data_IF_196513240854
#
_entry.id   IF_196513240854
#
_cell.length_a   1.000
_cell.length_b   1.000
_cell.length_c   1.000
_cell.angle_alpha   90.00
_cell.angle_beta   90.00
_cell.angle_gamma   90.00
#
_symmetry.space_group_name_H-M   'P 1'
#
loop_
_entity.id
_entity.type
_entity.pdbx_description
1 polymer ?
#
# COMPACT_ATOMS: atom_id res chain seq x y z
N UNK A 1 -43.25 13.29 7.16
CA UNK A 1 -42.74 13.01 8.35
C UNK A 1 -40.98 13.92 8.38
N UNK A 2 -40.59 15.16 8.42
CA UNK A 2 -39.40 15.72 8.48
C UNK A 2 -37.93 15.23 8.19
N UNK A 3 -37.19 14.91 7.14
CA UNK A 3 -36.29 14.28 6.77
C UNK A 3 -34.91 14.32 8.20
N UNK A 4 -34.75 15.31 8.71
CA UNK A 4 -34.11 15.84 10.19
C UNK A 4 -34.82 15.01 11.18
N UNK A 5 -35.81 14.87 11.40
CA UNK A 5 -35.99 14.43 13.00
C UNK A 5 -36.26 12.41 12.59
N UNK A 6 -36.22 11.80 11.45
CA UNK A 6 -35.32 10.72 11.10
C UNK A 6 -34.19 10.73 11.30
N UNK A 7 -32.93 11.40 10.90
CA UNK A 7 -31.92 11.34 10.57
C UNK A 7 -31.18 11.43 12.80
N UNK A 8 -32.00 12.22 13.39
CA UNK A 8 -32.09 12.42 14.70
C UNK A 8 -32.34 11.66 15.79
N UNK A 9 -33.63 10.48 15.28
CA UNK A 9 -33.55 9.41 15.83
C UNK A 9 -33.08 8.40 15.46
N UNK A 10 -32.22 8.35 14.23
CA UNK A 10 -31.56 6.98 14.01
C UNK A 10 -30.14 6.92 14.67
N UNK A 11 -29.81 8.52 15.14
CA UNK A 11 -28.90 9.04 16.14
C UNK A 11 -29.20 8.72 17.28
N UNK A 12 -30.16 8.66 18.39
CA UNK A 12 -30.27 8.67 19.61
C UNK A 12 -30.36 7.14 19.54
N UNK A 13 -31.14 6.33 18.58
CA UNK A 13 -30.85 4.88 18.49
C UNK A 13 -29.75 3.81 19.08
N UNK A 14 -29.69 2.66 19.32
CA UNK A 14 -28.52 1.92 19.34
C UNK A 14 -27.41 1.78 18.08
N UNK A 15 -27.81 2.18 16.79
CA UNK A 15 -26.94 2.01 16.03
C UNK A 15 -26.24 3.52 15.57
N UNK A 16 -26.50 4.44 16.47
CA UNK A 16 -25.76 5.88 16.55
C UNK A 16 -24.37 5.38 16.93
N UNK A 17 -24.53 4.99 18.47
CA UNK A 17 -23.82 4.35 19.41
C UNK A 17 -22.86 3.29 18.33
N UNK A 18 -22.85 2.43 17.16
CA UNK A 18 -22.29 1.28 16.43
C UNK A 18 -21.47 2.06 16.12
N UNK A 19 -22.05 3.08 15.04
CA UNK A 19 -20.86 3.70 14.30
C UNK A 19 -20.14 4.78 14.91
N UNK A 20 -20.43 5.38 16.06
CA UNK A 20 -19.20 5.93 17.07
C UNK A 20 -18.13 5.15 17.21
N UNK A 21 -18.44 4.02 18.18
CA UNK A 21 -17.86 3.14 18.19
C UNK A 21 -16.26 2.87 17.26
N UNK A 22 -17.24 2.17 16.03
CA UNK A 22 -16.26 2.07 14.78
C UNK A 22 -15.63 3.04 14.58
N UNK A 23 -15.86 4.50 14.29
CA UNK A 23 -15.10 5.81 13.78
C UNK A 23 -13.67 5.70 14.74
N UNK A 24 -14.01 5.84 16.03
CA UNK A 24 -13.40 5.56 17.40
C UNK A 24 -12.38 4.88 17.08
N UNK A 25 -12.33 3.62 16.77
CA UNK A 25 -11.47 2.69 16.52
C UNK A 25 -10.61 2.68 15.31
N UNK A 26 -11.37 3.35 14.21
CA UNK A 26 -10.76 3.74 13.21
C UNK A 26 -9.81 5.28 13.07
N UNK A 27 -10.17 5.87 13.78
CA UNK A 27 -9.42 7.33 14.59
C UNK A 27 -8.48 6.80 15.22
N UNK A 28 -8.41 6.11 15.59
CA UNK A 28 -7.46 5.90 16.49
C UNK A 28 -6.04 4.42 16.00
N UNK A 29 -6.73 4.19 15.18
CA UNK A 29 -5.22 3.22 14.29
C UNK A 29 -5.08 3.87 13.32
N UNK A 30 -5.56 4.95 12.55
CA UNK A 30 -4.82 6.07 11.91
C UNK A 30 -4.31 7.36 13.01
N UNK A 31 -4.07 7.64 14.05
CA UNK A 31 -3.75 8.06 14.97
C UNK A 31 -2.54 7.54 15.50
N UNK A 32 -2.17 6.03 15.34
CA UNK A 32 -1.12 5.56 15.77
C UNK A 32 -0.11 5.43 14.36
N UNK A 33 -0.52 5.27 13.03
CA UNK A 33 -0.13 5.55 11.88
C UNK A 33 0.39 7.00 11.67
N UNK A 34 -0.30 8.27 12.02
CA UNK A 34 0.18 9.34 11.57
C UNK A 34 1.30 9.89 12.75
N UNK A 35 1.26 9.44 14.27
CA UNK A 35 2.22 9.73 15.14
C UNK A 35 3.53 8.49 14.57
N UNK A 36 3.42 7.65 14.02
CA UNK A 36 4.38 6.81 13.68
C UNK A 36 5.35 7.36 12.52
N UNK A 37 4.35 8.19 11.44
CA UNK A 37 5.02 8.64 10.53
C UNK A 37 5.73 10.04 11.27
N UNK A 38 5.11 10.94 12.00
CA UNK A 38 5.58 11.93 12.24
C UNK A 38 7.07 11.56 12.88
N UNK A 39 7.00 10.58 13.78
CA UNK A 39 8.29 10.09 14.42
C UNK A 39 9.68 9.45 13.57
N UNK A 40 9.31 8.49 12.72
CA UNK A 40 10.36 7.74 12.23
C UNK A 40 10.09 7.94 10.61
N UNK A 41 9.25 8.04 9.86
CA UNK A 41 9.19 8.71 8.93
C UNK A 41 10.03 9.78 8.28
N UNK A 42 10.57 9.23 7.29
CA UNK A 42 11.80 10.54 6.22
C UNK A 42 11.75 10.98 5.30
N UNK A 43 11.78 9.36 4.30
CA UNK A 43 11.62 9.61 2.59
C UNK A 43 11.68 8.05 2.80
N UNK A 44 11.79 7.45 1.13
CA UNK A 44 12.27 6.06 0.89
C UNK A 44 13.50 6.13 1.22
N UNK A 45 13.72 4.83 2.04
CA UNK A 45 15.13 4.28 2.36
C UNK A 45 15.38 2.93 1.28
N UNK A 46 14.46 2.50 0.81
CA UNK A 46 15.00 1.21 -0.10
C UNK A 46 14.87 1.81 -1.32
N UNK A 47 16.27 1.29 -1.54
CA UNK A 47 16.23 1.53 -3.73
C UNK A 47 14.96 0.76 -4.45
N UNK A 48 14.45 -0.30 -4.07
CA UNK A 48 13.63 -1.53 -4.61
C UNK A 48 12.06 0.13 -4.82
N UNK A 49 12.05 0.55 -3.00
CA UNK A 49 10.87 1.12 -3.56
C UNK A 49 10.95 2.33 -4.34
N UNK A 50 12.11 2.94 -4.81
CA UNK A 50 12.82 4.08 -5.25
C UNK A 50 12.07 3.64 -7.14
N UNK A 51 12.83 2.55 -7.39
CA UNK A 51 12.52 2.18 -8.69
C UNK A 51 11.46 1.28 -8.73
N UNK A 52 10.70 1.12 -8.12
CA UNK A 52 9.22 0.23 -8.42
C UNK A 52 8.12 1.62 -8.68
N UNK A 53 8.07 2.97 -7.82
CA UNK A 53 7.82 3.85 -8.07
C UNK A 53 8.38 4.45 -9.41
N UNK A 54 9.57 4.57 -9.50
CA UNK A 54 10.30 5.00 -11.00
C UNK A 54 9.81 4.01 -12.44
N UNK A 55 9.21 3.12 -12.30
CA UNK A 55 8.42 1.89 -13.35
C UNK A 55 6.83 2.75 -13.12
N UNK A 56 6.37 3.34 -12.23
CA UNK A 56 5.32 3.37 -11.84
C UNK A 56 4.74 4.67 -12.85
N UNK A 57 5.71 5.54 -12.80
CA UNK A 57 6.05 6.96 -13.23
C UNK A 57 6.25 6.77 -15.32
N UNK A 58 6.97 5.65 -15.23
CA UNK A 58 7.35 5.82 -17.12
C UNK A 58 6.20 4.67 -17.43
N UNK A 59 5.22 4.21 -16.33
CA UNK A 59 4.02 3.37 -16.71
C UNK A 59 2.85 4.86 -17.09
N UNK A 60 2.85 5.88 -16.12
CA UNK A 60 1.85 6.58 -15.75
C UNK A 60 2.20 7.75 -17.48
N UNK A 61 3.48 8.16 -17.60
CA UNK A 61 3.71 8.76 -18.82
C UNK A 61 3.58 7.88 -20.00
N UNK A 62 3.07 6.81 -20.02
CA UNK A 62 3.02 5.74 -21.48
C UNK A 62 3.70 5.19 -22.11
N UNK A 63 5.06 5.25 -21.03
CA UNK A 63 6.60 4.81 -21.86
C UNK A 63 6.66 3.45 -21.63
N UNK A 64 5.40 2.74 -20.84
CA UNK A 64 5.43 1.19 -20.35
C UNK A 64 6.56 0.97 -19.50
N UNK A 65 6.48 -0.46 -19.10
CA UNK A 65 7.25 -1.44 -18.08
C UNK A 65 8.85 -1.06 -18.58
N UNK A 66 9.24 0.13 -18.20
CA UNK A 66 10.59 0.28 -18.50
C UNK A 66 11.22 0.96 -16.58
N UNK A 67 12.68 1.14 -16.78
CA UNK A 67 13.23 1.57 -16.04
C UNK A 67 14.68 1.94 -16.70
N UNK A 68 14.83 3.74 -15.67
CA UNK A 68 16.54 3.57 -16.16
C UNK A 68 17.46 3.22 -14.97
N UNK A 69 16.94 2.51 -13.95
CA UNK A 69 17.77 1.30 -13.20
C UNK A 69 18.83 0.50 -13.97
N UNK A 70 20.06 0.63 -14.28
CA UNK A 70 20.94 -0.25 -15.09
C UNK A 70 21.05 -0.89 -13.85
N UNK A 71 21.01 -2.35 -14.69
CA UNK A 71 21.22 -4.07 -13.47
C UNK A 71 22.08 -5.24 -14.57
N UNK A 72 22.77 -5.13 -14.26
CA UNK A 72 24.05 -6.04 -15.05
C UNK A 72 23.70 -7.74 -15.59
N UNK A 73 22.72 -8.36 -14.41
CA UNK A 73 21.70 -9.48 -15.20
C UNK A 73 21.10 -9.45 -16.25
N UNK A 74 19.97 -8.05 -15.81
CA UNK A 74 18.83 -7.81 -17.02
C UNK A 74 19.76 -7.02 -18.45
N UNK A 75 21.03 -6.62 -18.33
CA UNK A 75 22.00 -6.33 -19.21
C UNK A 75 22.07 -7.79 -20.23
N UNK A 76 23.00 -8.50 -19.46
CA UNK A 76 23.10 -9.82 -20.07
C UNK A 76 21.76 -10.40 -20.69
N UNK A 77 20.85 -10.68 -19.70
CA UNK A 77 19.50 -11.12 -20.36
C UNK A 77 19.25 -10.31 -22.06
N UNK A 78 19.39 -9.16 -22.01
CA UNK A 78 18.73 -8.34 -23.33
C UNK A 78 19.78 -9.02 -24.06
N UNK A 79 21.00 -8.47 -24.04
CA UNK A 79 21.53 -8.96 -25.13
C UNK A 79 22.03 -10.35 -25.54
N UNK A 80 21.68 -11.57 -24.47
CA UNK A 80 21.72 -12.51 -24.90
C UNK A 80 20.39 -13.26 -25.73
N UNK A 81 19.60 -12.38 -26.06
CA UNK A 81 18.35 -12.52 -26.28
C UNK A 81 17.66 -11.97 -27.34
N UNK A 82 18.26 -10.61 -27.71
CA UNK A 82 18.57 -9.82 -28.82
C UNK A 82 19.68 -10.22 -29.55
N UNK A 83 21.11 -10.78 -29.33
CA UNK A 83 22.41 -10.82 -29.67
C UNK A 83 22.71 -9.31 -30.61
N UNK A 84 22.45 -8.53 -29.48
CA UNK A 84 23.63 -7.29 -29.74
C UNK A 84 24.83 -7.36 -29.59
N UNK A 85 25.43 -6.51 -30.64
CA UNK A 85 26.97 -6.87 -30.84
C UNK A 85 27.56 -6.07 -29.59
N UNK A 86 26.74 -4.69 -29.02
CA UNK A 86 27.29 -3.92 -28.06
C UNK A 86 26.03 -3.81 -27.07
N UNK A 87 26.62 -3.71 -25.61
CA UNK A 87 25.31 -2.93 -24.29
C UNK A 87 25.00 -1.83 -24.38
N UNK A 88 23.94 -2.27 -24.83
CA UNK A 88 23.10 -0.71 -24.89
C UNK A 88 23.07 0.18 -24.02
N UNK A 89 23.85 1.06 -23.60
CA UNK A 89 23.82 1.82 -22.43
C UNK A 89 22.89 3.16 -21.98
N UNK A 90 22.50 3.63 -23.70
CA UNK A 90 21.97 4.69 -23.72
C UNK A 90 20.43 5.21 -24.09
N UNK A 91 20.01 3.56 -23.65
CA UNK A 91 18.24 4.20 -23.77
C UNK A 91 17.83 3.04 -22.54
N UNK A 92 16.09 3.79 -22.35
CA UNK A 92 15.25 3.14 -21.26
C UNK A 92 15.32 1.63 -21.58
N UNK A 93 15.39 0.73 -20.05
CA UNK A 93 15.43 -0.52 -20.40
C UNK A 93 13.98 -0.91 -20.18
N UNK A 94 13.59 -2.26 -20.61
CA UNK A 94 12.90 -2.83 -20.14
C UNK A 94 13.08 -3.57 -18.68
N UNK A 95 11.60 -3.02 -17.44
CA UNK A 95 11.73 -3.81 -16.63
C UNK A 95 11.32 -5.05 -16.26
N UNK A 96 12.47 -6.14 -16.06
CA UNK A 96 12.03 -7.19 -15.96
C UNK A 96 12.36 -7.80 -14.34
N UNK A 97 12.56 -6.79 -13.48
CA UNK A 97 13.01 -7.26 -12.39
C UNK A 97 11.38 -6.87 -11.56
N UNK A 98 10.73 -5.48 -11.35
CA UNK A 98 9.22 -4.99 -10.75
C UNK A 98 8.04 -6.37 -11.17
N UNK A 99 7.66 -6.90 -10.09
CA UNK A 99 6.00 -7.86 -10.32
C UNK A 99 4.63 -6.74 -11.35
N UNK A 100 4.54 -7.07 -11.93
CA UNK A 100 3.87 -5.66 -12.29
C UNK A 100 2.64 -5.28 -11.73
N UNK A 101 2.05 -6.04 -10.58
CA UNK A 101 0.77 -5.73 -10.08
C UNK A 101 0.65 -4.05 -9.53
N UNK A 102 2.12 -4.28 -8.66
CA UNK A 102 2.09 -2.96 -7.69
C UNK A 102 2.88 -1.85 -8.38
N UNK A 103 3.67 -1.74 -9.36
CA UNK A 103 3.81 -0.84 -10.61
C UNK A 103 2.70 -0.14 -11.16
N UNK A 104 1.50 -1.03 -11.38
CA UNK A 104 0.40 -0.49 -11.98
C UNK A 104 -0.37 0.23 -11.66
N UNK A 105 -0.64 -0.25 -10.21
CA UNK A 105 -1.25 0.29 -8.86
C UNK A 105 -0.66 1.81 -8.52
N UNK A 106 0.81 1.96 -8.82
CA UNK A 106 1.47 3.03 -8.28
C UNK A 106 0.79 4.14 -9.58
N UNK A 107 1.22 3.36 -10.66
CA UNK A 107 0.96 4.39 -11.93
C UNK A 107 -0.57 4.92 -12.21
N UNK A 108 -1.82 3.89 -11.62
CA UNK A 108 -2.52 4.51 -11.52
C UNK A 108 -3.14 5.89 -10.54
N UNK A 109 -2.70 5.09 -9.30
CA UNK A 109 -2.24 6.33 -8.35
C UNK A 109 -2.21 7.78 -8.77
N UNK A 110 -0.67 7.72 -9.35
CA UNK A 110 -0.11 8.91 -10.32
C UNK A 110 -0.69 9.49 -11.59
N UNK A 111 -1.86 8.91 -12.05
CA UNK A 111 -2.95 9.21 -12.80
C UNK A 111 -4.08 9.96 -12.26
N UNK A 112 -4.21 9.15 -10.99
CA UNK A 112 -5.45 10.17 -10.28
C UNK A 112 -5.18 11.41 -9.53
N UNK A 113 -3.73 11.39 -8.82
CA UNK A 113 -3.67 12.28 -8.41
C UNK A 113 -1.83 12.80 -8.74
N UNK A 114 -1.90 14.38 -8.81
CA UNK A 114 -0.86 14.66 -9.47
C UNK A 114 0.57 15.06 -8.64
N UNK A 115 1.53 14.11 -9.14
CA UNK A 115 2.92 13.99 -8.56
C UNK A 115 3.84 14.95 -8.90
N UNK A 116 3.46 15.91 -7.59
CA UNK A 116 4.64 17.35 -7.56
C UNK A 116 5.77 16.91 -7.05
N UNK A 117 7.05 16.48 -7.83
CA UNK A 117 8.67 16.86 -7.14
C UNK A 117 9.10 17.36 -6.38
N UNK A 118 7.98 18.68 -5.44
CA UNK A 118 8.13 19.56 -4.77
C UNK A 118 8.42 18.78 -3.16
N UNK A 119 9.77 19.05 -2.61
CA UNK A 119 9.93 19.00 -1.29
C UNK A 119 9.72 19.83 -0.29
N UNK A 120 8.20 18.87 0.62
CA UNK A 120 7.89 19.69 1.52
C UNK A 120 8.52 19.30 3.36
N UNK A 121 9.12 20.19 3.90
CA UNK A 121 9.44 19.77 5.17
C UNK A 121 10.78 18.67 4.80
N UNK A 122 11.82 18.76 3.73
CA UNK A 122 12.38 17.58 3.31
C UNK A 122 11.89 16.60 2.83
N UNK A 123 11.08 16.30 2.92
CA UNK A 123 10.62 14.98 2.23
C UNK A 123 9.70 15.26 0.92
N UNK A 124 9.21 14.23 0.20
CA UNK A 124 9.14 14.13 -1.29
C UNK A 124 7.50 14.20 -1.35
N UNK A 125 6.81 14.67 -1.76
CA UNK A 125 5.09 14.92 -1.65
C UNK A 125 5.04 13.20 -2.07
N UNK A 126 5.31 12.74 -3.86
CA UNK A 126 5.07 11.52 -4.27
C UNK A 126 5.40 10.27 -3.30
N UNK A 127 6.36 10.99 -2.20
CA UNK A 127 6.25 9.07 -1.40
C UNK A 127 5.74 9.29 -0.07
N UNK A 128 5.44 10.52 0.19
CA UNK A 128 4.01 10.58 0.87
C UNK A 128 3.02 10.12 0.96
N UNK A 129 2.38 10.49 -1.02
CA UNK A 129 1.51 9.96 -1.59
C UNK A 129 1.41 8.24 -1.39
N UNK A 130 2.94 7.77 -1.77
CA UNK A 130 2.97 6.49 -1.82
C UNK A 130 2.66 5.47 -0.23
N UNK A 131 3.01 6.01 0.59
CA UNK A 131 3.33 5.92 1.82
C UNK A 131 1.71 5.66 2.39
N UNK A 132 0.67 6.93 2.51
CA UNK A 132 -0.49 7.07 2.32
C UNK A 132 -1.04 5.72 1.65
N UNK A 133 -1.11 5.01 0.60
CA UNK A 133 -1.38 4.65 0.09
C UNK A 133 -1.29 2.66 0.37
N UNK A 134 0.25 2.72 0.43
CA UNK A 134 0.33 1.23 1.27
C UNK A 134 -0.34 1.42 3.12
N UNK A 135 -0.35 2.44 3.93
CA UNK A 135 -1.25 2.39 5.05
C UNK A 135 -2.25 2.21 4.57
N UNK A 136 -3.12 2.65 3.81
CA UNK A 136 -4.61 1.88 3.21
C UNK A 136 -4.79 0.77 2.78
N UNK A 137 -3.63 -0.16 2.22
CA UNK A 137 -3.05 -1.19 1.98
C UNK A 137 -2.83 -2.43 3.44
N UNK A 138 -2.32 -1.17 4.42
CA UNK A 138 -2.03 -2.23 5.58
C UNK A 138 -3.25 -1.98 6.48
N UNK A 139 -3.87 -0.98 6.62
CA UNK A 139 -5.15 -1.26 6.96
C UNK A 139 -6.74 -2.09 6.70
N UNK A 140 -6.23 -1.93 5.61
CA UNK A 140 -7.17 -3.19 4.73
C UNK A 140 -6.62 -5.01 5.49
N UNK A 141 -5.41 -4.85 5.21
CA UNK A 141 -5.14 -6.06 5.72
C UNK A 141 -5.46 -6.53 7.22
N UNK A 142 -5.43 -5.95 8.01
CA UNK A 142 -5.66 -5.33 9.30
C UNK A 142 -7.13 -5.81 9.45
N UNK A 143 -8.34 -4.98 8.68
CA UNK A 143 -9.41 -5.37 8.50
C UNK A 143 -9.65 -6.58 7.90
N UNK A 144 -9.36 -7.41 7.60
CA UNK A 144 -9.34 -8.04 6.60
C UNK A 144 -8.76 -9.98 7.63
N UNK A 145 -7.60 -9.39 8.11
CA UNK A 145 -7.25 -10.06 9.05
C UNK A 145 -8.51 -10.56 10.63
N UNK A 146 -9.15 -9.53 10.84
CA UNK A 146 -9.71 -9.30 11.54
C UNK A 146 -10.91 -10.50 11.68
N UNK A 147 -11.41 -10.13 9.98
CA UNK A 147 -12.96 -11.17 9.25
C UNK A 147 -12.11 -13.15 9.31
N UNK A 148 -11.08 -13.03 8.65
CA UNK A 148 -10.38 -14.32 8.78
C UNK A 148 -10.56 -14.86 10.24
N UNK A 149 -10.10 -13.93 11.20
CA UNK A 149 -10.32 -14.48 12.60
C UNK A 149 -11.38 -14.87 13.32
N UNK A 150 -12.27 -13.98 12.97
CA UNK A 150 -13.30 -14.37 13.62
C UNK A 150 -14.23 -15.28 12.60
N UNK A 151 -14.11 -15.85 11.39
CA UNK A 151 -14.29 -17.33 11.12
C UNK A 151 -13.44 -18.69 11.11
N UNK A 152 -12.59 -18.45 12.10
CA UNK A 152 -11.54 -19.16 12.08
C UNK A 152 -11.78 -19.64 13.50
N UNK A 153 -11.91 -18.42 14.15
CA UNK A 153 -11.78 -18.12 16.14
C UNK A 153 -13.15 -17.40 16.51
N UNK A 154 -12.38 -16.56 17.27
CA UNK A 154 -14.36 -16.01 17.84
C UNK A 154 -13.58 -14.22 17.91
N UNK A 155 -14.44 -13.74 18.28
CA UNK A 155 -14.12 -12.31 18.35
C UNK A 155 -12.71 -11.85 18.99
N UNK A 156 -12.37 -12.47 20.45
CA UNK A 156 -11.46 -12.04 21.15
C UNK A 156 -9.90 -12.22 20.56
N UNK A 157 -9.80 -13.43 19.72
CA UNK A 157 -8.65 -13.59 18.77
C UNK A 157 -8.55 -12.83 17.82
N UNK A 158 -9.41 -12.35 16.97
CA UNK A 158 -9.66 -11.17 15.87
C UNK A 158 -9.21 -9.90 16.44
N UNK A 159 -9.56 -9.50 18.06
CA UNK A 159 -8.70 -8.23 18.05
C UNK A 159 -7.66 -8.24 18.72
N UNK A 160 -7.25 -9.15 19.51
CA UNK A 160 -5.74 -9.39 19.58
C UNK A 160 -4.61 -9.52 18.35
N UNK A 161 -5.48 -10.08 17.12
CA UNK A 161 -4.44 -10.62 16.07
C UNK A 161 -4.27 -9.26 15.57
N UNK A 162 -5.38 -8.07 15.33
CA UNK A 162 -4.91 -6.97 14.66
C UNK A 162 -4.14 -5.94 15.84
N UNK A 163 -4.37 -6.13 17.32
CA UNK A 163 -3.81 -5.34 18.15
C UNK A 163 -2.50 -6.24 17.67
N UNK A 164 -1.41 -6.96 17.83
CA UNK A 164 -0.63 -7.55 17.70
C UNK A 164 -0.08 -7.05 15.85
N UNK A 165 -0.59 -7.00 15.15
CA UNK A 165 -0.21 -6.55 13.85
C UNK A 165 -0.41 -4.79 13.56
N UNK A 166 -0.98 -4.29 14.61
CA UNK A 166 -0.97 -2.98 14.04
C UNK A 166 0.28 -2.58 15.47
N UNK A 167 0.46 -3.21 16.34
CA UNK A 167 1.42 -2.86 17.59
C UNK A 167 2.62 -3.29 17.00
N UNK A 168 3.15 -4.23 15.92
CA UNK A 168 4.25 -4.53 15.52
C UNK A 168 4.93 -3.27 14.37
N UNK A 169 6.46 -2.90 15.34
CA UNK A 169 7.05 -2.09 14.71
C UNK A 169 7.35 -2.74 13.15
N UNK A 170 7.94 -3.99 13.12
CA UNK A 170 7.93 -4.51 11.56
C UNK A 170 6.75 -4.06 10.49
N UNK A 171 5.63 -4.85 10.84
CA UNK A 171 4.45 -3.80 9.86
C UNK A 171 4.17 -2.52 9.38
N UNK A 172 4.12 -1.79 10.79
CA UNK A 172 4.44 -0.51 10.81
C UNK A 172 5.63 0.12 9.38
N UNK A 173 6.76 -0.32 9.87
CA UNK A 173 7.89 0.08 9.21
C UNK A 173 7.52 -0.12 7.65
N UNK A 174 6.96 -1.36 7.39
CA UNK A 174 6.81 -1.99 6.26
C UNK A 174 5.47 -1.22 5.53
N UNK A 175 4.85 -0.12 6.07
CA UNK A 175 3.74 0.08 5.91
C UNK A 175 4.08 1.82 5.13
N UNK A 176 5.02 2.41 5.98
CA UNK A 176 5.67 3.25 5.37
C UNK A 176 7.48 3.25 4.39
N UNK A 177 7.74 2.03 4.05
CA UNK A 177 8.61 1.64 3.34
C UNK A 177 8.61 1.92 1.93
N UNK A 178 8.05 2.24 1.39
CA UNK A 178 6.95 2.51 -0.33
C UNK A 178 6.91 0.76 -1.08
N UNK A 179 7.32 0.06 -0.29
CA UNK A 179 7.68 -1.93 -0.62
C UNK A 179 6.38 -2.32 -1.27
N UNK A 180 5.93 -3.33 -1.63
CA UNK A 180 5.06 -3.89 -2.69
C UNK A 180 4.56 -4.86 -1.14
N UNK A 181 5.09 -5.05 -0.14
CA UNK A 181 5.13 -6.04 1.37
C UNK A 181 3.19 -5.93 1.62
N UNK A 182 2.94 -4.87 1.62
CA UNK A 182 1.53 -4.53 2.04
C UNK A 182 0.49 -5.26 1.14
N UNK A 183 0.75 -4.86 -0.25
CA UNK A 183 0.28 -5.72 -1.01
C UNK A 183 0.12 -6.77 -0.97
N UNK A 184 1.43 -7.76 -0.49
CA UNK A 184 1.09 -8.87 -0.91
C UNK A 184 0.93 -9.76 0.21
N UNK A 185 1.02 -9.19 1.69
CA UNK A 185 0.06 -9.15 2.32
C UNK A 185 -1.28 -9.40 2.93
N UNK A 186 -1.83 -7.79 1.27
CA UNK A 186 -3.48 -8.51 1.60
C UNK A 186 -4.09 -9.29 0.61
N UNK A 187 -2.99 -9.85 -0.86
CA UNK A 187 -3.34 -10.72 -1.68
C UNK A 187 -3.45 -12.02 -0.55
N UNK A 188 -2.38 -12.70 0.21
CA UNK A 188 -2.00 -13.82 1.11
C UNK A 188 -3.51 -13.50 1.72
N UNK A 189 -3.57 -12.94 2.50
CA UNK A 189 -5.02 -12.99 3.41
C UNK A 189 -5.98 -12.74 2.66
N UNK A 190 -6.55 -12.43 1.58
CA UNK A 190 -7.41 -12.35 0.22
C UNK A 190 -7.66 -13.59 0.24
N UNK A 191 -6.43 -14.77 -0.37
CA UNK A 191 -6.65 -15.85 -0.57
C UNK A 191 -7.00 -16.91 0.42
N UNK A 192 -6.74 -16.62 1.67
CA UNK A 192 -6.78 -17.32 2.34
C UNK A 192 -8.48 -17.06 2.76
N UNK A 193 -8.93 -15.76 3.43
CA UNK A 193 -10.46 -15.29 3.63
C UNK A 193 -11.07 -16.39 2.45
N UNK A 194 -11.04 -16.29 0.67
CA UNK A 194 -11.51 -16.62 -0.38
C UNK A 194 -11.55 -18.49 0.13
N UNK A 195 -10.48 -18.99 0.42
CA UNK A 195 -10.02 -20.55 0.88
C UNK A 195 -11.51 -21.06 1.97
N UNK A 196 -10.93 -20.33 3.40
CA UNK A 196 -11.50 -20.38 4.37
C UNK A 196 -13.27 -20.49 3.76
N UNK A 197 -13.71 -19.45 2.98
CA UNK A 197 -15.18 -19.24 3.21
C UNK A 197 -15.86 -20.33 1.94
N UNK A 198 -15.00 -20.79 1.37
CA UNK A 198 -15.76 -22.08 -0.06
C UNK A 198 -15.94 -23.18 0.86
N UNK A 199 -14.77 -23.65 1.60
CA UNK A 199 -15.23 -25.00 2.66
C UNK A 199 -16.41 -24.52 3.82
#
# INVERSE_FOLDING_TARGET
MPPIQELIYKWDEAEGRKIIEKCAVLLVLIGILILYDVKEYKNFTAPEAMDAAQVARNIADGKGFSTLWIRPFALYLIQSHQKLPDPVLKDVQPDLANPPVYPLMLALLMKIFPFDFTTFDGRYSPEIIITIFNQCLFLLAAFLLYKISLILFDKSVGFFSVAVMIGSELFLKFSSSGLPTMLLILVFELIIWLLIRWL
#
